data_IF_525858866438
#
_entry.id   IF_525858866438
#
_cell.length_a   1.000
_cell.length_b   1.000
_cell.length_c   1.000
_cell.angle_alpha   90.00
_cell.angle_beta   90.00
_cell.angle_gamma   90.00
#
_symmetry.space_group_name_H-M   'P 1'
#
loop_
_entity.id
_entity.type
_entity.pdbx_description
1 polymer ?
#
# COMPACT_ATOMS: atom_id res chain seq x y z
N UNK A 1 2.45 55.74 -13.59
CA UNK A 1 1.20 55.77 -13.53
C UNK A 1 0.42 54.12 -13.02
N UNK A 2 1.18 53.66 -11.98
CA UNK A 2 0.36 53.45 -10.64
C UNK A 2 -1.11 52.96 -11.39
N UNK A 3 -1.38 51.23 -11.20
CA UNK A 3 -2.60 50.94 -10.61
C UNK A 3 -2.24 49.16 -10.28
N UNK A 4 -2.07 48.68 -9.34
CA UNK A 4 -2.67 48.23 -8.20
C UNK A 4 -3.87 46.98 -8.10
N UNK A 5 -3.89 46.20 -7.57
CA UNK A 5 -3.77 45.95 -5.82
C UNK A 5 -3.81 44.56 -5.79
N UNK A 6 -2.85 43.98 -5.09
CA UNK A 6 -2.96 43.28 -3.43
C UNK A 6 -4.05 42.34 -3.25
N UNK A 7 -3.02 41.11 -2.71
CA UNK A 7 -4.51 40.58 -1.55
C UNK A 7 -3.54 38.92 -1.93
N UNK A 8 -2.86 38.50 -0.62
CA UNK A 8 -2.95 38.35 0.69
C UNK A 8 -1.54 38.23 1.50
N UNK A 9 -0.65 39.03 2.27
CA UNK A 9 -0.11 38.32 3.14
C UNK A 9 -0.69 37.60 4.11
N UNK A 10 -0.67 36.65 4.76
CA UNK A 10 -1.03 35.53 5.78
C UNK A 10 -1.12 34.14 5.50
N UNK A 11 -0.59 33.47 5.68
CA UNK A 11 -0.74 32.27 6.93
C UNK A 11 0.63 31.22 6.61
N UNK A 12 1.19 31.44 7.63
CA UNK A 12 1.73 30.48 8.49
C UNK A 12 3.29 29.83 8.20
N UNK A 13 4.58 29.88 8.86
CA UNK A 13 5.62 28.73 8.84
C UNK A 13 5.27 27.57 7.95
N UNK A 14 5.85 27.63 6.90
CA UNK A 14 6.70 26.43 6.50
C UNK A 14 7.75 27.22 5.83
N UNK A 15 8.90 26.40 6.60
CA UNK A 15 10.48 26.58 6.28
C UNK A 15 10.11 25.48 4.68
N UNK A 16 9.92 26.03 3.56
CA UNK A 16 9.71 25.68 2.63
C UNK A 16 11.33 26.19 2.00
N UNK A 17 12.63 24.92 2.62
CA UNK A 17 13.51 24.70 1.56
C UNK A 17 12.98 24.84 0.05
N UNK A 18 12.75 26.67 -0.58
CA UNK A 18 13.24 26.71 -1.43
C UNK A 18 14.64 26.21 -1.94
N UNK A 19 15.59 25.08 -2.40
CA UNK A 19 16.29 24.98 -2.92
C UNK A 19 16.46 25.60 -4.33
N UNK A 20 16.81 26.65 -4.26
CA UNK A 20 16.88 27.42 -5.66
C UNK A 20 17.00 26.42 -6.41
N UNK A 21 16.84 26.36 -8.01
CA UNK A 21 17.45 25.53 -9.70
C UNK A 21 18.75 25.75 -9.63
N UNK A 22 19.82 26.86 -8.86
CA UNK A 22 20.87 26.81 -8.94
C UNK A 22 21.58 25.59 -8.71
N UNK A 23 21.39 25.42 -7.06
CA UNK A 23 22.34 24.57 -5.89
C UNK A 23 22.29 22.97 -6.69
N UNK A 24 20.72 22.94 -7.18
CA UNK A 24 20.50 21.39 -7.81
C UNK A 24 21.92 21.20 -9.24
N UNK A 25 21.60 22.05 -9.91
CA UNK A 25 22.59 22.64 -10.95
C UNK A 25 24.25 21.92 -10.65
N UNK A 26 24.59 22.77 -9.58
CA UNK A 26 25.90 22.46 -9.01
C UNK A 26 26.61 21.46 -8.81
N UNK A 27 25.73 20.25 -8.15
CA UNK A 27 25.80 19.17 -7.49
C UNK A 27 26.23 17.76 -8.20
N UNK A 28 25.66 18.31 -9.54
CA UNK A 28 25.56 16.45 -10.48
C UNK A 28 25.88 17.10 -11.67
N UNK A 29 26.32 18.32 -12.22
CA UNK A 29 26.37 18.40 -13.66
C UNK A 29 25.02 18.32 -14.44
N UNK A 30 24.74 19.23 -15.33
CA UNK A 30 23.70 19.73 -16.11
C UNK A 30 23.01 18.46 -17.08
N UNK A 31 24.12 17.51 -17.73
CA UNK A 31 23.86 16.56 -18.73
C UNK A 31 23.55 15.46 -18.05
N UNK A 32 23.86 15.12 -16.91
CA UNK A 32 23.60 13.51 -16.32
C UNK A 32 22.35 13.70 -15.70
N UNK A 33 22.14 15.15 -15.10
CA UNK A 33 20.34 15.01 -14.80
C UNK A 33 19.21 15.42 -15.32
N UNK A 34 19.78 15.46 -16.64
CA UNK A 34 19.02 15.93 -18.22
C UNK A 34 18.36 14.76 -18.94
N UNK A 35 19.23 13.48 -18.65
CA UNK A 35 19.10 12.37 -19.36
C UNK A 35 18.03 11.39 -18.50
N UNK A 36 18.30 11.29 -16.82
CA UNK A 36 17.79 10.84 -16.30
C UNK A 36 16.38 11.51 -15.93
N UNK A 37 15.94 12.76 -16.12
CA UNK A 37 14.38 13.65 -16.21
C UNK A 37 13.95 12.92 -17.78
N UNK A 38 14.64 13.47 -18.45
CA UNK A 38 14.12 12.51 -20.14
C UNK A 38 13.07 10.85 -19.84
N UNK A 39 14.03 10.15 -19.27
CA UNK A 39 13.56 8.85 -18.43
C UNK A 39 11.96 9.16 -17.31
N UNK A 40 12.27 10.12 -16.73
CA UNK A 40 11.25 10.40 -15.87
C UNK A 40 10.15 11.00 -16.31
N UNK A 41 10.40 11.88 -17.57
CA UNK A 41 9.39 12.36 -18.38
C UNK A 41 8.72 11.05 -19.09
N UNK A 42 9.20 10.50 -19.93
CA UNK A 42 8.72 8.72 -20.10
C UNK A 42 7.93 8.02 -19.43
N UNK A 43 8.59 7.75 -18.30
CA UNK A 43 7.53 7.00 -17.23
C UNK A 43 6.05 8.11 -16.69
N UNK A 44 6.38 8.86 -16.56
CA UNK A 44 5.08 10.12 -16.19
C UNK A 44 4.50 10.08 -17.80
N UNK A 45 4.70 9.67 -19.53
CA UNK A 45 3.95 9.97 -20.23
C UNK A 45 2.77 8.42 -19.90
N UNK A 46 3.80 7.54 -19.72
CA UNK A 46 2.93 6.10 -19.97
C UNK A 46 2.13 5.88 -18.09
N UNK A 47 2.57 6.54 -17.28
CA UNK A 47 1.37 6.24 -15.49
C UNK A 47 -0.07 7.23 -15.58
N UNK A 48 0.41 8.38 -16.46
CA UNK A 48 -0.42 9.57 -16.27
C UNK A 48 -1.84 9.24 -17.68
N UNK A 49 -1.69 8.48 -18.25
CA UNK A 49 -2.65 7.74 -19.22
C UNK A 49 -3.50 7.34 -17.80
N UNK A 50 -5.10 7.63 -17.86
CA UNK A 50 -6.19 7.48 -17.17
C UNK A 50 -6.73 5.98 -17.83
N UNK A 51 -6.21 4.93 -16.92
CA UNK A 51 -6.67 4.09 -18.05
C UNK A 51 -8.22 3.28 -17.31
N UNK A 52 -8.81 3.68 -17.96
CA UNK A 52 -10.13 3.42 -18.44
C UNK A 52 -11.00 2.04 -17.91
N UNK A 53 -9.55 0.78 -17.83
CA UNK A 53 -10.08 -0.15 -18.18
C UNK A 53 -8.80 -1.51 -17.73
N UNK A 54 -9.15 -2.57 -18.05
CA UNK A 54 -8.25 -3.53 -17.63
C UNK A 54 -6.43 -3.52 -17.87
N UNK A 55 -5.62 -3.18 -16.94
CA UNK A 55 -4.07 -3.06 -17.44
C UNK A 55 -4.13 -4.22 -18.43
N UNK A 56 -3.00 -4.24 -19.11
CA UNK A 56 -2.60 -5.58 -19.78
C UNK A 56 -1.25 -6.11 -19.29
N UNK A 57 -1.00 -6.93 -19.12
CA UNK A 57 0.52 -7.39 -18.83
C UNK A 57 1.92 -7.11 -19.33
N UNK A 58 1.48 -6.93 -20.44
CA UNK A 58 2.56 -5.84 -21.85
C UNK A 58 2.24 -4.74 -21.10
N UNK A 59 1.74 -3.66 -20.67
CA UNK A 59 1.72 -2.70 -20.51
C UNK A 59 2.26 -2.42 -18.66
N UNK A 60 1.97 -3.60 -18.21
CA UNK A 60 2.77 -3.36 -16.82
C UNK A 60 4.15 -4.00 -17.00
N UNK A 61 4.77 -4.33 -17.62
CA UNK A 61 5.89 -4.79 -18.25
C UNK A 61 6.58 -3.98 -18.78
N UNK A 62 5.96 -3.17 -19.39
CA UNK A 62 6.73 -1.78 -20.50
C UNK A 62 6.68 -0.50 -19.17
N UNK A 63 5.60 -0.30 -18.03
CA UNK A 63 6.12 0.47 -16.78
C UNK A 63 7.31 -0.06 -16.10
N UNK A 64 7.41 -1.03 -15.74
CA UNK A 64 8.81 -1.69 -14.93
C UNK A 64 9.61 -1.59 -15.63
N UNK A 65 10.02 -1.72 -16.81
CA UNK A 65 10.95 -1.44 -17.25
C UNK A 65 11.90 0.16 -17.46
N UNK A 66 10.36 1.35 -17.60
CA UNK A 66 10.24 2.43 -17.19
C UNK A 66 11.23 2.78 -16.01
N UNK A 67 10.50 1.91 -15.21
CA UNK A 67 10.63 2.51 -14.03
C UNK A 67 12.17 1.90 -13.29
N UNK A 68 12.79 1.35 -13.94
CA UNK A 68 14.09 0.42 -13.73
C UNK A 68 14.98 1.16 -14.61
N UNK A 69 14.71 1.68 -15.61
CA UNK A 69 15.42 3.28 -15.93
C UNK A 69 15.51 3.92 -15.70
N UNK A 70 14.36 4.54 -14.89
CA UNK A 70 14.49 5.90 -14.06
C UNK A 70 15.65 5.70 -12.55
N UNK A 71 14.94 4.65 -12.11
CA UNK A 71 15.64 4.17 -10.71
C UNK A 71 17.43 3.98 -10.54
N UNK A 72 17.81 3.18 -11.65
CA UNK A 72 18.80 2.68 -12.24
C UNK A 72 19.50 4.33 -12.75
N UNK A 73 19.50 5.61 -12.97
CA UNK A 73 19.79 6.36 -13.55
C UNK A 73 20.19 7.13 -12.26
N UNK A 74 18.97 7.75 -11.70
CA UNK A 74 19.18 8.38 -10.19
C UNK A 74 20.24 7.58 -9.35
N UNK A 75 20.16 6.45 -9.07
CA UNK A 75 21.08 5.30 -8.61
C UNK A 75 22.30 5.32 -8.49
N UNK A 76 22.47 5.99 -9.92
CA UNK A 76 24.28 5.66 -10.34
C UNK A 76 24.78 6.90 -10.33
N UNK A 77 23.89 8.28 -9.69
CA UNK A 77 24.92 9.57 -9.46
C UNK A 77 24.64 9.66 -7.95
N UNK A 78 25.91 10.63 -7.71
CA UNK A 78 26.18 10.89 -6.15
C UNK A 78 25.96 12.13 -5.43
N UNK A 79 25.12 12.85 -6.36
CA UNK A 79 24.52 14.33 -5.87
C UNK A 79 23.46 14.45 -4.94
N UNK A 80 23.04 14.96 -4.00
CA UNK A 80 22.28 14.88 -2.99
C UNK A 80 20.68 15.42 -4.06
N UNK A 81 20.60 15.66 -4.89
CA UNK A 81 19.34 16.20 -5.79
C UNK A 81 18.72 14.87 -6.65
N UNK A 82 20.05 13.93 -6.73
CA UNK A 82 19.88 12.21 -7.44
C UNK A 82 19.25 11.36 -6.65
N UNK A 83 19.60 11.81 -5.22
CA UNK A 83 19.16 10.52 -4.30
C UNK A 83 18.07 11.02 -4.06
N UNK A 84 17.53 12.32 -3.47
CA UNK A 84 15.98 12.63 -3.70
C UNK A 84 15.61 11.98 -4.62
N UNK A 85 15.55 12.24 -5.92
CA UNK A 85 14.59 11.87 -6.88
C UNK A 85 14.65 9.83 -6.82
N UNK A 86 15.85 9.55 -6.64
CA UNK A 86 16.19 7.97 -6.07
C UNK A 86 15.27 7.25 -5.46
N UNK A 87 15.22 7.92 -4.25
CA UNK A 87 13.86 7.51 -3.04
C UNK A 87 12.58 7.67 -3.78
N UNK A 88 12.41 8.90 -3.93
CA UNK A 88 11.18 8.71 -4.63
C UNK A 88 10.67 8.28 -5.96
N UNK A 89 11.37 7.85 -6.64
CA UNK A 89 10.84 6.60 -7.83
C UNK A 89 11.13 5.41 -7.55
N UNK A 90 11.61 4.70 -6.72
CA UNK A 90 11.69 3.55 -6.16
C UNK A 90 10.72 3.63 -4.96
N UNK A 91 10.07 4.65 -4.29
CA UNK A 91 8.63 4.32 -3.48
C UNK A 91 7.04 4.35 -5.02
N UNK A 92 7.47 5.53 -5.36
CA UNK A 92 6.74 5.70 -6.76
C UNK A 92 6.50 4.20 -7.47
N UNK A 93 7.70 3.74 -7.89
CA UNK A 93 7.83 2.33 -9.05
C UNK A 93 7.23 1.38 -8.26
N UNK A 94 7.54 0.75 -6.68
CA UNK A 94 7.14 0.28 -6.17
C UNK A 94 5.43 0.09 -6.13
N UNK A 95 4.95 1.14 -5.95
CA UNK A 95 3.44 1.71 -5.96
C UNK A 95 2.57 0.74 -6.88
N UNK A 96 3.39 1.56 -8.32
CA UNK A 96 2.88 1.74 -9.26
C UNK A 96 2.87 0.48 -10.01
N UNK A 97 4.08 -0.80 -9.44
CA UNK A 97 4.26 -1.66 -10.55
C UNK A 97 2.97 -2.74 -9.67
N UNK A 98 2.88 -2.25 -8.27
CA UNK A 98 2.28 -3.55 -7.44
C UNK A 98 0.84 -3.58 -7.72
N UNK A 99 0.23 -2.26 -8.30
CA UNK A 99 -1.05 -2.09 -8.55
C UNK A 99 -1.15 -2.86 -10.22
N UNK A 100 0.09 -2.47 -11.10
CA UNK A 100 -0.52 -2.97 -12.51
C UNK A 100 -0.33 -4.42 -12.74
N UNK A 101 0.03 -4.68 -11.50
CA UNK A 101 0.61 -6.38 -11.72
C UNK A 101 -0.61 -7.25 -10.81
N UNK A 102 -1.55 -6.11 -10.17
CA UNK A 102 -2.95 -7.17 -9.39
C UNK A 102 -2.67 -7.54 -8.47
N UNK A 103 -1.07 -7.06 -7.51
CA UNK A 103 -0.73 -7.54 -6.30
C UNK A 103 -1.76 -7.42 -5.13
N UNK A 104 -2.26 -6.54 -5.38
CA UNK A 104 -3.49 -5.46 -4.66
C UNK A 104 -4.59 -6.99 -4.30
N UNK A 105 -5.07 -6.82 -5.34
CA UNK A 105 -6.20 -8.20 -5.48
C UNK A 105 -5.66 -9.42 -4.72
N UNK A 106 -4.30 -10.14 -4.98
CA UNK A 106 -3.37 -10.87 -4.74
C UNK A 106 -3.59 -11.49 -3.65
N UNK A 107 -2.70 -10.34 -2.79
CA UNK A 107 -2.39 -10.23 -1.69
C UNK A 107 -3.41 -9.95 -0.64
N UNK A 108 -4.70 -9.77 -0.85
CA UNK A 108 -6.35 -9.76 -0.18
C UNK A 108 -6.32 -11.11 -0.13
N UNK A 109 -6.81 -11.70 -1.51
CA UNK A 109 -6.87 -13.16 -1.34
C UNK A 109 -5.98 -13.88 -0.79
N UNK A 110 -4.71 -13.54 -0.80
CA UNK A 110 -3.76 -14.57 0.26
C UNK A 110 -4.06 -14.20 1.63
N UNK A 111 -4.77 -13.10 2.05
CA UNK A 111 -5.01 -12.93 3.56
C UNK A 111 -6.24 -13.70 3.81
N UNK A 112 -7.32 -13.84 3.04
CA UNK A 112 -8.68 -14.31 3.25
C UNK A 112 -8.01 -16.47 3.42
N UNK A 113 -7.52 -16.52 2.53
CA UNK A 113 -6.74 -17.95 2.65
C UNK A 113 -5.85 -18.55 3.77
N UNK A 114 -5.27 -17.22 4.20
CA UNK A 114 -4.51 -17.31 5.72
C UNK A 114 -5.76 -17.50 6.86
N UNK A 115 -6.54 -15.97 6.94
CA UNK A 115 -7.61 -16.15 7.64
C UNK A 115 -8.25 -17.54 7.83
N UNK A 116 -8.64 -17.71 6.76
CA UNK A 116 -9.51 -19.15 6.85
C UNK A 116 -8.64 -20.62 7.25
N UNK A 117 -7.51 -20.17 7.15
CA UNK A 117 -6.91 -21.45 7.31
C UNK A 117 -6.57 -22.77 6.15
N UNK A 118 -6.73 -22.24 5.44
CA UNK A 118 -7.80 -23.42 3.93
C UNK A 118 -6.45 -24.25 3.82
N UNK A 119 -5.23 -23.55 4.10
CA UNK A 119 -4.15 -24.49 3.53
C UNK A 119 -2.76 -24.70 4.65
N UNK A 120 -2.57 -26.35 4.86
CA UNK A 120 -2.11 -26.85 5.76
C UNK A 120 -0.82 -25.84 6.43
N UNK A 121 -0.17 -25.70 5.16
CA UNK A 121 0.84 -24.86 5.64
C UNK A 121 1.52 -23.41 6.09
N UNK A 122 -0.12 -22.83 6.20
CA UNK A 122 -0.24 -21.64 7.07
C UNK A 122 0.09 -21.84 8.34
N UNK A 123 -0.47 -22.90 8.85
CA UNK A 123 0.01 -23.21 10.75
C UNK A 123 1.24 -22.54 11.01
N UNK A 124 2.83 -22.95 10.14
CA UNK A 124 3.71 -22.61 10.28
C UNK A 124 4.56 -21.67 10.76
N UNK A 125 3.56 -20.53 10.00
CA UNK A 125 4.06 -18.95 9.91
C UNK A 125 3.14 -18.00 10.26
N UNK A 126 3.75 -17.35 11.24
CA UNK A 126 2.57 -15.74 11.28
C UNK A 126 2.42 -14.58 10.58
N UNK A 127 1.89 -15.16 9.04
CA UNK A 127 1.96 -13.33 8.16
C UNK A 127 1.16 -12.54 8.55
N UNK A 128 0.40 -12.42 9.98
CA UNK A 128 -0.10 -11.18 10.28
C UNK A 128 0.60 -10.51 12.02
N UNK A 129 1.68 -11.08 12.16
CA UNK A 129 2.64 -10.57 12.90
C UNK A 129 2.96 -9.17 13.09
N UNK A 130 2.58 -8.75 13.96
CA UNK A 130 2.96 -7.04 14.18
C UNK A 130 4.97 -7.04 14.21
N UNK A 131 5.52 -7.98 14.82
CA UNK A 131 7.11 -7.83 14.98
C UNK A 131 7.18 -7.88 13.11
N UNK A 132 7.92 -7.12 13.34
CA UNK A 132 8.43 -7.30 11.92
C UNK A 132 9.63 -8.20 11.57
N UNK A 133 10.15 -8.79 12.10
CA UNK A 133 11.27 -9.59 12.66
C UNK A 133 10.91 -10.89 12.08
N UNK A 134 9.97 -11.46 12.94
CA UNK A 134 8.63 -12.68 12.66
C UNK A 134 8.15 -12.84 11.36
N UNK A 135 7.36 -11.35 11.15
CA UNK A 135 7.23 -11.44 9.39
C UNK A 135 7.79 -11.70 8.77
N UNK A 136 9.14 -11.13 9.18
CA UNK A 136 10.20 -11.26 7.66
C UNK A 136 10.31 -12.68 7.81
N UNK A 137 10.63 -13.29 8.55
CA UNK A 137 10.81 -14.77 9.08
C UNK A 137 9.61 -15.91 8.21
N UNK A 138 8.14 -15.28 8.29
CA UNK A 138 6.95 -16.22 7.51
C UNK A 138 7.19 -15.58 6.42
N UNK A 139 7.37 -14.49 5.64
CA UNK A 139 7.12 -14.48 4.33
C UNK A 139 8.46 -15.13 3.69
N UNK A 140 9.63 -15.07 4.02
CA UNK A 140 10.70 -15.40 3.86
C UNK A 140 10.60 -17.01 3.85
N UNK A 141 10.90 -17.29 5.11
CA UNK A 141 10.35 -18.92 5.33
C UNK A 141 9.39 -19.52 4.66
N UNK A 142 8.09 -18.86 5.20
CA UNK A 142 7.26 -19.60 4.48
C UNK A 142 6.95 -18.80 2.86
N UNK A 143 7.94 -18.69 1.90
CA UNK A 143 7.63 -18.14 0.89
C UNK A 143 7.25 -19.51 0.51
N UNK A 144 7.50 -20.44 -0.03
CA UNK A 144 6.72 -21.72 -0.69
C UNK A 144 5.34 -22.18 -0.55
N UNK A 145 5.27 -21.91 0.80
CA UNK A 145 3.79 -22.01 1.37
C UNK A 145 2.61 -20.87 0.42
N UNK A 146 3.52 -19.43 0.77
CA UNK A 146 3.16 -18.14 0.11
C UNK A 146 2.56 -18.28 -1.26
N UNK A 147 3.40 -18.69 -2.34
CA UNK A 147 3.48 -18.99 -3.49
C UNK A 147 2.86 -20.43 -4.20
N UNK A 148 2.28 -21.37 -3.27
CA UNK A 148 1.11 -22.05 -3.22
C UNK A 148 0.00 -21.83 -3.71
N UNK A 149 -0.30 -20.61 -2.11
CA UNK A 149 -1.69 -20.32 -2.43
C UNK A 149 -1.80 -18.69 -3.18
N UNK A 150 -0.29 -18.04 -3.68
CA UNK A 150 -0.49 -17.33 -4.83
C UNK A 150 -0.84 -18.04 -6.39
N UNK A 151 -0.41 -19.28 -6.50
CA UNK A 151 -0.36 -19.76 -7.50
C UNK A 151 -2.27 -20.26 -7.72
N UNK A 152 -3.13 -20.50 -6.91
CA UNK A 152 -4.51 -21.20 -6.99
C UNK A 152 -5.13 -19.96 -7.25
N UNK A 153 -4.90 -18.68 -6.17
CA UNK A 153 -5.99 -17.78 -6.15
C UNK A 153 -5.64 -16.25 -6.79
N UNK A 154 -4.62 -15.63 -7.25
CA UNK A 154 -3.79 -15.04 -7.64
C UNK A 154 -3.87 -14.79 -9.62
N UNK A 155 -3.77 -13.59 -10.33
CA UNK A 155 -3.92 -13.78 -11.36
C UNK A 155 -2.09 -14.14 -12.37
N UNK A 156 -2.31 -14.43 -13.59
CA UNK A 156 -1.14 -14.47 -14.17
C UNK A 156 0.05 -13.21 -13.93
N UNK A 157 -0.69 -12.29 -13.49
CA UNK A 157 -0.19 -11.07 -13.57
C UNK A 157 0.20 -10.35 -12.34
N UNK A 158 -0.04 -11.13 -11.44
CA UNK A 158 0.46 -11.20 -9.75
C UNK A 158 1.44 -12.24 -9.76
N UNK A 159 1.34 -13.62 -10.70
CA UNK A 159 2.42 -14.47 -10.68
C UNK A 159 3.88 -14.22 -11.16
N UNK A 160 3.48 -13.13 -12.35
CA UNK A 160 4.80 -12.20 -13.23
C UNK A 160 5.37 -12.03 -12.11
N UNK A 161 4.77 -11.11 -11.03
CA UNK A 161 5.65 -10.11 -10.34
C UNK A 161 6.61 -11.15 -9.33
N UNK A 162 5.49 -11.91 -8.78
CA UNK A 162 5.85 -12.58 -7.83
C UNK A 162 7.51 -13.88 -8.11
N UNK A 163 7.69 -14.09 -9.61
CA UNK A 163 8.45 -14.66 -10.06
C UNK A 163 9.88 -14.05 -9.95
N UNK A 164 9.79 -12.62 -10.35
CA UNK A 164 10.76 -11.51 -10.53
C UNK A 164 11.12 -10.38 -9.76
N UNK A 165 9.97 -10.13 -8.78
CA UNK A 165 9.95 -9.10 -7.19
C UNK A 165 9.45 -9.52 -6.40
N UNK A 166 9.76 -10.91 -6.20
CA UNK A 166 9.24 -11.64 -4.50
C UNK A 166 9.74 -10.21 -3.42
N UNK A 167 10.70 -9.78 -3.68
CA UNK A 167 11.98 -8.91 -2.47
C UNK A 167 10.89 -7.49 -2.66
N UNK A 168 10.68 -6.89 -3.16
CA UNK A 168 9.87 -5.98 -3.32
C UNK A 168 8.90 -5.87 -2.31
N UNK A 169 7.97 -7.02 -2.93
CA UNK A 169 6.69 -7.50 -2.16
C UNK A 169 7.00 -7.61 -0.02
N UNK A 170 8.41 -8.18 -0.20
CA UNK A 170 8.91 -8.48 1.23
C UNK A 170 8.89 -7.49 1.77
N UNK A 171 9.92 -6.11 0.96
CA UNK A 171 10.03 -4.93 1.44
C UNK A 171 8.81 -3.88 1.80
N UNK A 172 7.68 -4.01 0.77
CA UNK A 172 6.34 -3.56 1.55
C UNK A 172 5.85 -3.89 2.32
N UNK A 173 5.79 -5.33 2.96
CA UNK A 173 5.30 -5.71 3.93
C UNK A 173 6.22 -6.18 5.47
N UNK A 174 7.26 -5.54 5.22
CA UNK A 174 8.49 -5.71 6.54
C UNK A 174 9.68 -4.74 6.23
N UNK A 175 9.38 -3.63 5.43
CA UNK A 175 10.10 -2.56 5.70
C UNK A 175 9.25 -1.48 6.12
N UNK A 176 9.40 -0.87 7.25
CA UNK A 176 8.96 0.20 8.31
C UNK A 176 10.08 1.87 8.59
N UNK A 177 9.38 2.36 8.17
CA UNK A 177 9.90 3.67 8.33
C UNK A 177 8.96 4.90 8.98
N UNK A 178 9.68 5.05 10.13
CA UNK A 178 9.23 5.56 11.17
C UNK A 178 8.62 7.43 11.13
N UNK A 179 8.98 7.46 9.30
CA UNK A 179 9.22 9.25 9.45
C UNK A 179 8.14 9.05 7.86
N UNK A 180 7.59 8.33 8.02
CA UNK A 180 6.47 8.10 7.12
C UNK A 180 4.76 9.02 7.69
N UNK A 181 4.83 8.50 8.88
CA UNK A 181 3.73 8.96 9.48
C UNK A 181 2.38 8.19 9.18
N UNK A 182 2.44 7.05 9.26
CA UNK A 182 0.89 6.13 9.17
C UNK A 182 0.41 6.50 7.76
N UNK A 183 1.11 7.06 6.41
CA UNK A 183 0.65 7.08 5.29
C UNK A 183 1.78 6.30 4.52
N UNK A 184 2.75 5.57 4.74
CA UNK A 184 3.41 4.19 4.16
C UNK A 184 2.57 3.56 3.22
N UNK A 185 3.14 3.17 1.96
CA UNK A 185 2.37 2.22 1.15
C UNK A 185 2.71 0.87 2.48
N UNK A 186 3.52 0.50 3.06
CA UNK A 186 3.74 -0.35 4.28
C UNK A 186 2.46 -0.16 5.16
N UNK A 187 2.28 0.63 5.53
CA UNK A 187 1.19 0.78 7.04
C UNK A 187 0.11 0.81 6.02
N UNK A 188 -0.33 0.66 5.01
CA UNK A 188 -1.33 0.64 4.17
C UNK A 188 -1.87 -0.53 3.85
N UNK A 189 -0.75 -1.48 3.64
CA UNK A 189 -0.47 -3.01 3.31
C UNK A 189 -0.46 -4.06 4.65
N UNK A 190 -0.25 -3.07 5.67
CA UNK A 190 -0.45 -3.97 7.12
C UNK A 190 -1.77 -3.87 7.48
N UNK A 191 -2.37 -2.20 7.20
CA UNK A 191 -3.83 -2.26 7.93
C UNK A 191 -4.45 -3.00 7.12
N UNK A 192 -4.50 -3.33 5.67
CA UNK A 192 -5.46 -4.33 4.99
C UNK A 192 -5.50 -5.76 5.45
N UNK A 193 -4.53 -6.16 6.57
CA UNK A 193 -4.21 -7.50 6.79
C UNK A 193 -6.07 -7.85 7.68
N UNK A 194 -6.64 -6.60 8.19
CA UNK A 194 -7.59 -6.70 8.69
C UNK A 194 -9.01 -7.12 7.76
N UNK A 195 -8.81 -7.29 6.20
CA UNK A 195 -9.72 -7.65 5.21
C UNK A 195 -10.61 -8.81 5.68
N UNK A 196 -10.56 -9.66 5.86
CA UNK A 196 -10.65 -11.30 6.33
C UNK A 196 -11.78 -11.18 7.17
N UNK A 197 -11.51 -10.34 8.22
CA UNK A 197 -12.30 -9.98 9.19
C UNK A 197 -13.53 -9.13 9.01
N UNK A 198 -13.53 -8.02 7.83
CA UNK A 198 -14.44 -7.05 7.25
C UNK A 198 -15.11 -8.18 6.05
N UNK A 199 -14.20 -9.03 5.57
CA UNK A 199 -15.26 -9.65 4.84
C UNK A 199 -16.35 -10.52 5.59
N UNK A 200 -16.11 -11.39 6.43
CA UNK A 200 -16.25 -12.25 7.40
C UNK A 200 -17.62 -11.45 7.91
N UNK A 201 -17.47 -9.89 8.50
CA UNK A 201 -18.83 -9.13 9.07
C UNK A 201 -19.57 -8.90 7.77
N UNK A 202 -19.17 -9.05 6.42
CA UNK A 202 -20.33 -8.51 5.57
C UNK A 202 -21.12 -9.61 4.59
N UNK A 203 -20.31 -10.81 4.69
CA UNK A 203 -21.39 -12.09 4.89
C UNK A 203 -22.04 -12.51 5.95
N UNK A 204 -21.82 -12.21 6.81
CA UNK A 204 -23.25 -12.17 7.78
C UNK A 204 -23.96 -10.94 7.77
N UNK A 205 -23.75 -9.91 7.30
CA UNK A 205 -24.81 -8.91 7.60
C UNK A 205 -25.33 -9.44 6.30
N UNK A 206 -24.92 -9.44 5.11
CA UNK A 206 -25.65 -10.18 3.70
C UNK A 206 -26.97 -10.97 3.79
N UNK A 207 -26.15 -12.05 4.66
CA UNK A 207 -27.16 -13.45 4.74
C UNK A 207 -26.80 -14.01 6.49
N UNK A 208 -27.64 -13.28 7.09
CA UNK A 208 -27.59 -13.76 8.75
C UNK A 208 -27.76 -15.01 9.01
N UNK A 209 -27.11 -16.34 9.64
CA UNK A 209 -27.17 -17.58 9.81
C UNK A 209 -27.29 -17.36 11.34
N UNK A 210 -26.93 -16.34 12.28
CA UNK A 210 -27.60 -15.93 13.64
C UNK A 210 -25.99 -17.04 14.36
N UNK A 211 -25.27 -17.69 13.58
CA UNK A 211 -24.07 -18.50 14.08
C UNK A 211 -23.27 -17.60 15.26
N UNK A 212 -23.09 -16.45 14.58
CA UNK A 212 -22.18 -15.78 15.27
C UNK A 212 -22.95 -13.99 15.24
N UNK A 213 -22.66 -13.36 16.69
CA UNK A 213 -23.09 -12.19 16.66
C UNK A 213 -22.99 -11.16 15.72
N UNK A 214 -23.23 -10.29 15.15
CA UNK A 214 -23.23 -9.62 14.11
C UNK A 214 -22.02 -7.75 14.79
N UNK A 215 -22.45 -7.87 16.38
CA UNK A 215 -21.94 -6.99 17.23
C UNK A 215 -19.94 -7.66 17.12
N UNK A 216 -19.97 -8.52 17.35
CA UNK A 216 -18.68 -8.89 17.84
C UNK A 216 -17.80 -9.50 16.25
N UNK A 217 -18.50 -9.16 15.36
CA UNK A 217 -17.73 -9.17 14.08
C UNK A 217 -17.27 -8.09 13.74
N UNK A 218 -18.62 -6.68 13.96
CA UNK A 218 -17.89 -5.59 13.50
C UNK A 218 -17.02 -5.18 14.43
N UNK A 219 -16.84 -5.79 16.03
CA UNK A 219 -16.30 -5.24 17.13
C UNK A 219 -15.07 -5.62 16.61
N UNK A 220 -14.70 -6.87 15.98
CA UNK A 220 -13.54 -7.94 15.29
C UNK A 220 -12.56 -6.50 14.72
N UNK A 221 -13.45 -6.33 13.48
CA UNK A 221 -12.90 -5.51 12.70
C UNK A 221 -12.41 -4.29 13.48
N UNK A 222 -13.17 -3.49 13.90
CA UNK A 222 -12.78 -2.07 14.68
C UNK A 222 -11.44 -2.30 15.59
N UNK A 223 -11.03 -3.25 16.09
CA UNK A 223 -10.05 -3.77 17.20
C UNK A 223 -8.37 -3.47 15.90
N UNK A 224 -8.89 -4.86 14.79
CA UNK A 224 -7.92 -4.66 14.54
C UNK A 224 -7.45 -3.35 13.78
N UNK A 225 -8.49 -2.44 13.09
CA UNK A 225 -8.48 -1.26 12.23
C UNK A 225 -7.92 -0.17 13.71
N UNK A 226 -8.00 -0.56 14.88
CA UNK A 226 -6.80 0.76 16.01
C UNK A 226 -5.87 -0.06 16.32
N UNK A 227 -5.38 -1.26 15.90
CA UNK A 227 -3.83 -1.76 16.24
C UNK A 227 -3.34 -1.04 14.95
N UNK A 228 -3.79 -0.88 13.67
CA UNK A 228 -3.08 -0.32 12.57
C UNK A 228 -3.38 1.20 12.33
N UNK A 229 -2.28 2.05 12.74
CA UNK A 229 -2.23 3.73 12.77
C UNK A 229 -3.07 3.89 11.53
N UNK A 230 -2.47 3.71 10.24
CA UNK A 230 -3.22 4.01 8.58
C UNK A 230 -4.95 4.38 8.90
N UNK A 231 -5.48 3.37 9.88
CA UNK A 231 -7.08 3.68 9.63
C UNK A 231 -7.83 4.40 11.20
N UNK A 232 -6.33 4.04 12.39
CA UNK A 232 -6.70 5.39 13.16
C UNK A 232 -6.44 6.75 12.91
N UNK A 233 -4.94 6.97 12.42
CA UNK A 233 -4.75 8.47 12.10
C UNK A 233 -6.41 8.77 10.97
N UNK A 234 -7.51 8.20 10.63
CA UNK A 234 -8.40 8.80 9.72
C UNK A 234 -9.63 8.42 10.57
N UNK A 235 -9.55 8.13 11.98
CA UNK A 235 -10.18 8.25 12.81
C UNK A 235 -11.43 7.24 12.29
N UNK A 236 -10.73 6.07 11.48
CA UNK A 236 -11.64 5.23 10.69
C UNK A 236 -12.30 4.34 11.58
N UNK A 237 -11.11 3.55 12.57
CA UNK A 237 -11.37 2.48 13.63
C UNK A 237 -12.18 3.16 14.91
N UNK A 238 -12.28 4.28 15.02
CA UNK A 238 -12.99 4.56 16.06
C UNK A 238 -14.89 4.89 15.69
N UNK A 239 -14.70 5.65 14.34
CA UNK A 239 -15.81 5.50 14.05
C UNK A 239 -16.67 4.24 13.51
N UNK A 240 -16.20 2.93 13.17
CA UNK A 240 -16.58 2.09 13.25
C UNK A 240 -17.17 1.49 14.02
N UNK A 241 -16.15 1.14 15.39
CA UNK A 241 -16.44 1.36 16.88
C UNK A 241 -17.82 1.82 16.93
N UNK A 242 -18.17 3.10 16.91
CA UNK A 242 -19.17 3.80 17.36
C UNK A 242 -20.51 3.17 16.12
N UNK A 243 -20.12 2.65 15.03
CA UNK A 243 -21.89 1.91 14.19
C UNK A 243 -21.78 0.32 14.84
N UNK A 244 -20.80 0.06 15.38
CA UNK A 244 -20.88 -1.53 16.26
C UNK A 244 -21.77 -1.74 16.94
N UNK A 245 -21.68 -0.73 17.78
CA UNK A 245 -22.52 -0.59 19.33
C UNK A 245 -23.83 -0.36 18.82
N UNK A 246 -24.49 -0.16 17.26
CA UNK A 246 -25.92 -0.13 17.31
C UNK A 246 -26.48 -1.63 16.87
N UNK A 247 -25.66 -2.37 16.56
CA UNK A 247 -25.73 -4.14 16.76
C UNK A 247 -26.03 -4.39 17.61
N UNK A 248 -26.19 -3.57 19.05
CA UNK A 248 -26.18 -4.17 20.17
C UNK A 248 -27.84 -3.91 20.77
N UNK A 249 -28.64 -2.51 20.00
CA UNK A 249 -29.88 -2.29 20.42
C UNK A 249 -30.58 -3.05 19.50
N UNK A 250 -30.37 -3.45 18.43
CA UNK A 250 -31.54 -4.02 17.62
C UNK A 250 -31.75 -5.36 17.82
N UNK A 251 -30.84 -6.32 18.85
CA UNK A 251 -31.31 -7.55 19.37
C UNK A 251 -31.77 -7.40 20.36
N UNK A 252 -32.28 -6.25 21.24
CA UNK A 252 -32.82 -6.12 22.30
C UNK A 252 -34.35 -5.71 21.85
N UNK A 253 -34.83 -5.22 20.48
CA UNK A 253 -36.58 -5.04 20.44
C UNK A 253 -36.94 -6.50 19.83
N UNK A 254 -36.13 -7.27 19.94
CA UNK A 254 -36.81 -8.81 19.37
C UNK A 254 -37.11 -9.77 20.50
N UNK A 255 -36.94 -9.28 21.96
CA UNK A 255 -36.80 -10.33 22.98
C UNK A 255 -38.11 -9.80 23.47
N UNK A 256 -38.86 -8.86 23.20
CA UNK A 256 -40.06 -8.35 23.81
C UNK A 256 -41.48 -8.26 23.14
N UNK A 257 -41.82 -9.34 22.02
CA UNK A 257 -43.03 -9.70 20.91
C UNK A 257 -43.36 -10.88 21.43
#
# INVERSE_FOLDING_TARGET
MFRFIIILTICLNIDLFFVSAENVIKDCGWNNLEICDQNSKALKKITNFEINGVISLEYAKNVTIACENVTKCYGNLRCESAKLNFRYYVKKCQKVNFYNYEMDQCLLKFYDEVYQANYNCTKDFDYFSQNMDMKKVAYGSGKACFLKIANDVCSEKSITYLDTKYHNLLDILTEYNPEDHCHSFHDEWMARQCQPKMNAFLKEAENPTGSVSLYDLCDNVAECWYEHCYFNEKRLAERLKGLCSKFIDENLEDEYD
#
